data_IF_136865248032
#
_entry.id   IF_136865248032
#
_cell.length_a   1.000
_cell.length_b   1.000
_cell.length_c   1.000
_cell.angle_alpha   90.00
_cell.angle_beta   90.00
_cell.angle_gamma   90.00
#
_symmetry.space_group_name_H-M   'P 1'
#
loop_
_entity.id
_entity.type
_entity.pdbx_description
1 polymer ?
#
# COMPACT_ATOMS: atom_id res chain seq x y z
N UNK A 1 -18.11 2.48 -21.86
CA UNK A 1 -18.22 1.32 -20.83
C UNK A 1 -16.52 0.63 -20.55
N UNK A 2 -16.44 -0.23 -21.65
CA UNK A 2 -14.97 -0.89 -21.14
C UNK A 2 -14.06 -0.72 -21.30
N UNK A 3 -13.63 0.71 -21.84
CA UNK A 3 -12.81 1.77 -22.21
C UNK A 3 -11.86 2.24 -20.92
N UNK A 4 -12.95 2.51 -20.07
CA UNK A 4 -12.71 2.94 -18.65
C UNK A 4 -12.24 2.16 -17.70
N UNK A 5 -12.80 1.05 -17.67
CA UNK A 5 -12.33 0.18 -16.83
C UNK A 5 -10.88 -0.92 -16.98
N UNK A 6 -10.83 -0.96 -18.33
CA UNK A 6 -9.70 -1.04 -19.17
C UNK A 6 -8.60 -0.28 -18.64
N UNK A 7 -8.58 1.38 -18.11
CA UNK A 7 -7.47 2.71 -18.13
C UNK A 7 -7.42 1.82 -16.36
N UNK A 8 -7.98 2.00 -15.99
CA UNK A 8 -8.41 1.40 -14.58
C UNK A 8 -7.32 0.54 -14.28
N UNK A 9 -7.74 -0.53 -14.63
CA UNK A 9 -6.82 -1.71 -14.26
C UNK A 9 -5.29 -1.37 -14.80
N UNK A 10 -4.90 -0.90 -16.32
CA UNK A 10 -3.82 -0.90 -16.05
C UNK A 10 -3.34 0.05 -15.39
N UNK A 11 -3.94 1.35 -15.40
CA UNK A 11 -3.65 2.15 -14.18
C UNK A 11 -2.94 1.87 -12.75
N UNK A 12 -3.94 0.88 -11.89
CA UNK A 12 -3.95 -0.41 -11.01
C UNK A 12 -2.71 -1.12 -10.83
N UNK A 13 -2.55 -1.92 -12.37
CA UNK A 13 -1.19 -2.80 -12.52
C UNK A 13 -0.36 -2.24 -12.57
N UNK A 14 0.08 -0.44 -13.05
CA UNK A 14 1.24 0.39 -13.27
C UNK A 14 1.86 0.78 -11.90
N UNK A 15 0.49 1.29 -10.70
CA UNK A 15 0.75 1.48 -9.25
C UNK A 15 1.52 0.95 -8.83
N UNK A 16 0.64 -0.58 -8.71
CA UNK A 16 1.31 -2.34 -8.15
C UNK A 16 2.67 -2.45 -8.73
N UNK A 17 3.20 -2.19 -9.78
CA UNK A 17 4.70 -2.38 -10.24
C UNK A 17 5.52 -1.83 -8.93
N UNK A 18 6.60 -2.75 -8.66
CA UNK A 18 7.68 -2.42 -7.76
C UNK A 18 8.19 -1.00 -8.23
N UNK A 19 8.49 -0.41 -9.28
CA UNK A 19 8.57 1.16 -9.57
C UNK A 19 7.71 2.01 -9.85
N UNK A 20 6.46 1.33 -9.86
CA UNK A 20 5.44 2.81 -9.85
C UNK A 20 4.99 2.72 -7.85
N UNK A 21 4.94 1.77 -7.30
CA UNK A 21 4.94 1.89 -5.88
C UNK A 21 6.15 3.08 -5.21
N UNK A 22 7.50 2.28 -5.73
CA UNK A 22 8.76 3.10 -5.05
C UNK A 22 8.64 4.67 -5.49
N UNK A 23 8.34 5.27 -6.80
CA UNK A 23 8.17 6.12 -7.26
C UNK A 23 7.04 7.09 -6.79
N UNK A 24 5.88 6.29 -6.07
CA UNK A 24 4.84 7.30 -4.85
C UNK A 24 5.50 7.55 -3.59
N UNK A 25 6.21 6.49 -3.40
CA UNK A 25 6.63 6.89 -2.08
C UNK A 25 8.21 7.56 -1.74
N UNK A 26 8.83 7.78 -2.72
CA UNK A 26 9.95 8.51 -2.76
C UNK A 26 9.15 10.50 -3.10
N UNK A 27 7.84 10.31 -3.97
CA UNK A 27 7.21 11.61 -4.15
C UNK A 27 6.59 12.16 -3.17
N UNK A 28 6.61 11.32 -2.07
CA UNK A 28 5.15 11.01 -1.18
C UNK A 28 5.62 10.90 0.19
N UNK A 29 6.72 10.35 0.52
CA UNK A 29 8.04 10.18 1.72
C UNK A 29 7.85 11.30 2.87
N UNK A 30 7.83 12.29 2.44
CA UNK A 30 8.56 13.31 3.09
C UNK A 30 7.13 14.05 3.91
N UNK A 31 5.77 13.75 3.25
CA UNK A 31 4.56 14.13 3.54
C UNK A 31 3.99 13.02 4.44
N UNK A 32 4.01 11.94 3.69
CA UNK A 32 3.96 10.92 4.69
C UNK A 32 4.39 10.41 6.07
N UNK A 33 5.55 10.67 5.78
CA UNK A 33 6.48 10.21 7.25
C UNK A 33 7.12 9.17 7.02
N UNK A 34 8.29 8.98 8.02
CA UNK A 34 9.14 7.91 7.63
C UNK A 34 8.17 6.39 8.01
N UNK A 35 7.42 6.37 9.57
CA UNK A 35 6.96 4.97 9.74
C UNK A 35 5.81 4.31 8.81
N UNK A 36 5.07 5.36 8.15
CA UNK A 36 4.37 4.94 6.96
C UNK A 36 5.33 4.45 6.03
N UNK A 37 5.78 5.15 5.76
CA UNK A 37 6.49 4.94 4.09
C UNK A 37 6.96 3.37 4.73
N UNK A 38 7.64 3.43 5.82
CA UNK A 38 8.73 2.00 6.15
C UNK A 38 7.36 0.56 6.51
N UNK A 39 5.95 0.82 6.97
CA UNK A 39 4.66 0.34 7.03
C UNK A 39 4.28 -0.22 5.19
N UNK A 40 4.61 0.65 4.51
CA UNK A 40 4.22 0.29 3.03
C UNK A 40 5.12 -0.39 2.60
N UNK A 41 6.27 -0.33 2.66
CA UNK A 41 7.79 -1.25 2.31
C UNK A 41 7.59 -2.56 2.94
N UNK A 42 6.92 -2.35 4.19
CA UNK A 42 7.61 -3.95 4.82
C UNK A 42 6.13 -4.73 4.00
N UNK A 43 4.87 -4.25 3.93
CA UNK A 43 3.55 -4.61 3.06
C UNK A 43 4.03 -5.40 1.89
N UNK A 44 4.46 -4.62 0.88
CA UNK A 44 5.22 -5.31 0.11
C UNK A 44 6.38 -6.33 -0.06
N UNK A 45 7.07 -6.31 0.84
CA UNK A 45 8.38 -6.69 0.71
C UNK A 45 7.69 -8.14 1.72
N UNK A 46 6.71 -8.03 2.38
CA UNK A 46 5.92 -9.45 2.39
C UNK A 46 4.88 -10.22 1.79
N UNK A 47 4.76 -9.25 0.84
CA UNK A 47 3.97 -9.76 -0.34
C UNK A 47 4.01 -10.70 -1.22
N UNK A 48 5.41 -11.69 -1.56
CA UNK A 48 5.90 -13.19 -2.14
C UNK A 48 5.80 -13.81 -0.96
N UNK A 49 5.62 -13.58 0.22
CA UNK A 49 5.39 -14.96 1.51
C UNK A 49 4.50 -15.11 1.84
N UNK A 50 3.51 -14.11 2.03
CA UNK A 50 1.91 -13.72 2.44
C UNK A 50 1.22 -14.89 1.81
N UNK A 51 0.09 -15.25 2.76
CA UNK A 51 -0.88 -16.45 2.08
C UNK A 51 -2.03 -16.11 1.37
N UNK A 52 -2.84 -16.30 0.49
CA UNK A 52 -3.46 -15.45 -0.37
C UNK A 52 -4.50 -14.47 -0.10
N UNK A 53 -5.02 -14.77 1.52
CA UNK A 53 -5.77 -13.67 2.24
C UNK A 53 -5.16 -12.61 2.75
N UNK A 54 -3.89 -12.89 2.77
CA UNK A 54 -3.03 -11.71 3.45
C UNK A 54 -2.47 -10.66 2.11
N UNK A 55 -2.54 -11.29 0.75
CA UNK A 55 -1.62 -10.83 -0.46
C UNK A 55 -3.00 -10.02 -0.46
N UNK A 56 -4.17 -10.47 -0.68
CA UNK A 56 -5.26 -9.34 -0.57
C UNK A 56 -5.58 -8.09 0.36
N UNK A 57 -5.33 -8.05 1.38
CA UNK A 57 -5.13 -7.51 2.66
C UNK A 57 -3.85 -6.48 2.30
N UNK A 58 -2.46 -6.87 1.68
CA UNK A 58 -1.53 -6.28 1.71
C UNK A 58 -1.91 -5.09 0.12
N UNK A 59 -2.80 -5.68 -0.71
CA UNK A 59 -3.42 -5.09 -1.71
C UNK A 59 -4.19 -3.77 -1.36
N UNK A 60 -4.82 -4.19 -0.77
CA UNK A 60 -6.04 -3.18 -0.18
C UNK A 60 -5.43 -2.03 0.52
N UNK A 61 -4.44 -2.18 1.51
CA UNK A 61 -3.34 -1.44 2.35
C UNK A 61 -2.47 -0.43 1.17
N UNK A 62 -1.81 -1.21 0.36
CA UNK A 62 -0.97 -0.57 -0.57
C UNK A 62 -2.02 0.63 -1.37
N UNK A 63 -2.75 -0.03 -1.93
CA UNK A 63 -3.92 0.77 -2.90
C UNK A 63 -4.38 1.90 -2.19
N UNK A 64 -4.75 1.63 -0.86
CA UNK A 64 -5.39 2.91 -0.13
C UNK A 64 -3.92 4.05 0.11
N UNK A 65 -3.05 3.96 0.32
CA UNK A 65 -1.68 4.52 0.89
C UNK A 65 -1.41 5.29 -0.76
N UNK A 66 -1.34 4.29 -2.10
CA UNK A 66 -0.86 5.19 -3.61
C UNK A 66 -1.89 5.69 -3.75
N UNK A 67 -3.31 5.87 -3.70
CA UNK A 67 -4.57 6.76 -4.10
C UNK A 67 -5.70 6.68 -3.18
N UNK A 68 -5.87 6.85 -2.01
CA UNK A 68 -6.60 7.17 -1.39
C UNK A 68 -8.63 7.69 -1.69
N UNK A 69 -7.97 8.51 -2.58
CA UNK A 69 -9.15 9.39 -3.47
C UNK A 69 -9.96 8.17 -5.04
N UNK A 70 -8.28 7.33 -5.38
CA UNK A 70 -9.09 6.57 -6.16
C UNK A 70 -9.85 5.29 -5.93
N UNK A 71 -9.66 4.64 -4.53
CA UNK A 71 -10.18 3.52 -3.85
C UNK A 71 -11.69 3.84 -3.29
N UNK A 72 -11.70 5.04 -2.96
CA UNK A 72 -12.68 5.45 -2.18
C UNK A 72 -14.44 5.82 -3.39
N UNK A 73 -14.22 6.47 -4.21
CA UNK A 73 -15.11 6.74 -5.31
C UNK A 73 -15.98 5.38 -5.79
N UNK A 74 -15.20 4.36 -5.84
CA UNK A 74 -15.88 3.22 -6.41
C UNK A 74 -16.60 2.63 -5.93
N UNK A 75 -16.25 2.74 -3.80
CA UNK A 75 -17.14 2.02 -3.18
C UNK A 75 -18.39 2.16 -2.33
N UNK A 76 -18.29 3.54 -2.30
CA UNK A 76 -20.03 3.90 -1.54
C UNK A 76 -20.33 4.89 -1.75
N UNK A 77 -21.70 5.51 -2.53
CA UNK A 77 -22.77 6.68 -2.33
C UNK A 77 -23.20 6.84 -1.20
N UNK A 78 -22.62 7.49 0.13
CA UNK A 78 -23.42 7.71 1.50
C UNK A 78 -23.53 7.03 2.48
N UNK A 79 -22.02 6.41 2.35
CA UNK A 79 -21.87 6.26 4.00
C UNK A 79 -20.80 7.12 4.59
N UNK A 80 -20.17 7.81 5.84
CA UNK A 80 -19.88 8.22 6.87
C UNK A 80 -18.44 7.51 6.66
N UNK A 81 -17.20 8.79 6.84
CA UNK A 81 -15.85 8.48 6.23
C UNK A 81 -15.04 8.14 7.67
N UNK A 82 -15.45 7.27 8.43
CA UNK A 82 -14.77 6.93 9.90
C UNK A 82 -14.42 6.10 10.98
N UNK A 83 -13.99 5.18 9.53
CA UNK A 83 -13.62 3.46 9.93
C UNK A 83 -11.99 3.83 9.24
N UNK A 84 -11.83 3.90 8.37
CA UNK A 84 -10.80 3.04 7.34
C UNK A 84 -9.71 3.55 7.79
N UNK A 85 -8.78 3.92 8.26
CA UNK A 85 -7.55 4.69 9.01
C UNK A 85 -7.31 3.20 10.09
N UNK A 86 -8.50 2.84 10.96
CA UNK A 86 -8.27 1.89 11.87
C UNK A 86 -8.25 0.16 10.54
N UNK A 87 -9.02 0.34 10.10
CA UNK A 87 -8.22 -0.86 9.25
C UNK A 87 -6.96 -1.21 8.46
N UNK A 88 -6.52 0.13 7.76
CA UNK A 88 -5.24 -0.29 7.41
C UNK A 88 -4.05 -0.05 8.57
N UNK A 89 -4.61 0.11 9.49
CA UNK A 89 -3.47 0.40 10.76
C UNK A 89 -3.19 -1.28 11.17
N UNK A 90 -5.04 -1.75 10.99
CA UNK A 90 -4.99 -2.95 11.80
C UNK A 90 -4.11 -3.95 10.81
N UNK A 91 -4.33 -3.92 9.17
CA UNK A 91 -4.05 -4.05 8.16
C UNK A 91 -2.74 -4.67 8.40
N UNK A 92 -1.88 -3.11 8.59
CA UNK A 92 -0.23 -2.98 8.65
C UNK A 92 0.13 -3.88 10.47
N UNK A 93 -0.50 -3.57 11.09
CA UNK A 93 -0.26 -4.25 12.69
C UNK A 93 -0.12 -5.85 12.19
N UNK A 94 -1.46 -6.71 11.56
CA UNK A 94 -1.22 -8.03 11.25
C UNK A 94 -0.44 -8.47 10.37
N UNK A 95 -0.20 -7.97 9.46
CA UNK A 95 1.06 -8.03 8.53
C UNK A 95 2.20 -8.09 9.21
N UNK A 96 2.36 -6.95 9.68
CA UNK A 96 3.77 -6.82 10.60
C UNK A 96 4.09 -7.65 11.61
N UNK A 97 2.99 -9.01 12.44
CA UNK A 97 3.30 -9.74 13.30
C UNK A 97 4.06 -11.04 12.35
N UNK A 98 3.36 -11.17 11.27
CA UNK A 98 3.47 -12.17 10.43
C UNK A 98 5.00 -11.86 9.43
N UNK A 99 5.33 -10.63 9.40
CA UNK A 99 6.26 -10.71 8.36
C UNK A 99 7.33 -11.45 8.75
N UNK A 100 8.07 -11.71 7.37
CA UNK A 100 9.98 -11.80 7.77
C UNK A 100 10.65 -10.83 8.25
N UNK A 101 11.75 -11.08 9.22
CA UNK A 101 12.90 -10.17 9.95
C UNK A 101 13.75 -9.82 8.40
N UNK A 102 13.72 -10.52 7.21
CA UNK A 102 14.02 -10.11 5.98
C UNK A 102 13.31 -9.43 5.32
N UNK A 103 11.64 -9.40 5.29
CA UNK A 103 11.00 -8.60 4.89
C UNK A 103 10.83 -6.70 5.61
N UNK A 104 11.30 -7.08 6.67
CA UNK A 104 11.42 -5.49 7.79
C UNK A 104 12.79 -4.96 7.56
N UNK A 105 14.06 -6.57 7.31
CA UNK A 105 15.50 -5.20 7.35
C UNK A 105 15.59 -4.88 5.58
N UNK A 106 15.12 -5.23 4.73
CA UNK A 106 14.70 -4.83 3.59
C UNK A 106 13.92 -2.82 2.94
N UNK A 107 12.80 -3.33 4.28
CA UNK A 107 11.82 -1.87 4.40
C UNK A 107 13.02 -1.00 4.93
N UNK A 108 13.27 -1.05 6.22
CA UNK A 108 14.35 -0.27 6.50
C UNK A 108 15.08 0.39 5.71
N UNK A 109 16.12 -0.31 5.15
CA UNK A 109 17.06 0.18 4.33
C UNK A 109 16.33 0.67 3.22
N UNK A 110 15.59 0.44 2.49
CA UNK A 110 14.70 1.71 1.79
C UNK A 110 14.26 2.62 1.83
N UNK A 111 13.34 2.57 3.36
CA UNK A 111 13.27 3.42 3.51
C UNK A 111 14.20 4.47 3.85
N UNK A 112 15.62 3.99 4.37
CA UNK A 112 16.30 4.98 4.49
C UNK A 112 17.09 5.61 3.29
N UNK A 113 17.10 5.45 2.42
CA UNK A 113 16.98 5.78 1.08
C UNK A 113 16.22 6.95 0.44
N UNK A 114 15.41 7.08 0.99
CA UNK A 114 14.33 7.63 0.73
C UNK A 114 13.97 9.32 2.12
N UNK A 115 15.00 9.34 3.04
CA UNK A 115 14.77 10.04 3.71
C UNK A 115 16.29 10.64 4.21
N UNK A 116 17.14 9.67 3.92
CA UNK A 116 18.88 10.33 3.56
C UNK A 116 19.46 11.57 2.98
#
# INVERSE_FOLDING_TARGET
MDDIKKYEIEKYKKDFSEGGLMNKLAKYAKTAGRELVENVLVLWYAFPEASAADKAIIMGAIGYFISPLDVIPDLIPGLGYTDDFGVVAWAVARIRLNASDSAIEKAKRKADEFFS
#
